data_IF_022334166929
#
_entry.id   IF_022334166929
#
_cell.length_a   1.000
_cell.length_b   1.000
_cell.length_c   1.000
_cell.angle_alpha   90.00
_cell.angle_beta   90.00
_cell.angle_gamma   90.00
#
_symmetry.space_group_name_H-M   'P 1'
#
loop_
_entity.id
_entity.type
_entity.pdbx_description
1 polymer ?
#
# COMPACT_ATOMS: atom_id res chain seq x y z
N UNK A 1 40.99 -35.86 55.16
CA UNK A 1 40.07 -35.51 54.47
C UNK A 1 39.71 -34.42 53.69
N UNK A 2 39.65 -34.78 52.02
CA UNK A 2 39.57 -33.35 51.24
C UNK A 2 38.24 -32.43 51.16
N UNK A 3 38.28 -31.20 51.52
CA UNK A 3 37.60 -30.27 51.14
C UNK A 3 38.04 -29.09 50.21
N UNK A 4 37.38 -29.83 48.65
CA UNK A 4 37.88 -28.82 47.66
C UNK A 4 36.81 -27.69 47.74
N UNK A 5 36.59 -26.41 47.61
CA UNK A 5 36.00 -25.35 47.60
C UNK A 5 35.96 -24.66 46.16
N UNK A 6 35.00 -25.06 45.53
CA UNK A 6 34.98 -24.54 44.10
C UNK A 6 33.88 -23.13 44.01
N UNK A 7 35.56 -21.91 43.70
CA UNK A 7 34.95 -20.84 43.19
C UNK A 7 34.01 -20.94 42.31
N UNK A 8 32.70 -21.09 41.93
CA UNK A 8 31.73 -20.55 40.98
C UNK A 8 31.98 -19.20 40.60
N UNK A 9 32.58 -19.18 39.78
CA UNK A 9 32.71 -17.77 38.72
C UNK A 9 31.06 -17.48 38.34
N UNK A 10 30.58 -16.49 39.37
CA UNK A 10 29.34 -16.11 38.55
C UNK A 10 29.69 -14.87 37.21
N UNK A 11 29.77 -15.00 35.97
CA UNK A 11 30.29 -14.15 34.72
C UNK A 11 28.87 -13.59 34.78
N UNK A 12 28.10 -12.70 34.97
CA UNK A 12 26.98 -12.15 34.64
C UNK A 12 27.18 -11.41 33.31
N UNK A 13 26.93 -12.22 32.00
CA UNK A 13 26.90 -11.87 30.83
C UNK A 13 25.59 -11.27 30.97
N UNK A 14 25.85 -9.63 31.02
CA UNK A 14 24.70 -8.60 30.65
C UNK A 14 24.75 -8.26 29.54
N UNK A 15 23.80 -9.05 28.58
CA UNK A 15 23.24 -8.86 27.51
C UNK A 15 22.71 -7.64 26.98
N UNK A 16 23.64 -6.81 26.06
CA UNK A 16 23.15 -5.25 25.97
C UNK A 16 22.73 -5.69 25.18
N UNK A 17 21.06 -5.90 25.15
CA UNK A 17 19.92 -6.17 23.94
C UNK A 17 20.42 -4.27 23.87
N UNK A 18 21.07 -4.09 22.45
CA UNK A 18 21.06 -3.00 21.76
C UNK A 18 19.42 -2.92 21.26
N UNK A 19 18.83 -1.72 21.85
CA UNK A 19 17.36 -1.64 21.48
C UNK A 19 17.90 -1.13 20.00
N UNK A 20 18.03 -2.05 18.83
CA UNK A 20 17.71 -1.21 17.34
C UNK A 20 16.23 -1.38 17.71
N UNK A 21 16.48 0.37 17.72
CA UNK A 21 15.09 1.07 16.80
C UNK A 21 14.78 0.78 16.07
N UNK A 22 13.32 -0.44 16.50
CA UNK A 22 12.32 -1.14 15.99
C UNK A 22 11.21 -0.03 15.24
N UNK A 23 11.81 1.44 15.82
CA UNK A 23 10.94 2.76 14.73
C UNK A 23 11.48 3.19 13.40
N UNK A 24 11.89 2.69 12.66
CA UNK A 24 12.29 3.42 11.39
C UNK A 24 12.86 2.80 10.51
N UNK A 25 12.10 1.23 9.92
CA UNK A 25 12.37 0.50 8.87
C UNK A 25 11.12 0.48 8.01
N UNK A 26 11.80 -0.31 6.66
CA UNK A 26 10.76 0.03 5.68
C UNK A 26 11.48 -1.47 5.16
N UNK A 27 10.83 -1.90 4.45
CA UNK A 27 11.18 -3.06 3.73
C UNK A 27 10.29 -2.95 2.10
N UNK A 28 10.99 -3.97 1.09
CA UNK A 28 10.35 -3.93 -0.22
C UNK A 28 11.07 -5.28 -0.63
N UNK A 29 9.65 -5.31 -1.57
CA UNK A 29 10.13 -6.82 -2.35
C UNK A 29 9.21 -7.14 -3.70
N UNK A 30 9.43 -8.14 -4.51
CA UNK A 30 8.66 -8.31 -6.06
C UNK A 30 10.21 -9.65 -6.36
N UNK A 31 9.05 -10.48 -6.73
CA UNK A 31 9.24 -11.89 -6.22
C UNK A 31 8.60 -12.73 -7.52
N UNK A 32 9.32 -13.87 -8.17
CA UNK A 32 8.35 -14.33 -9.17
C UNK A 32 7.85 -15.83 -8.03
N UNK A 33 6.38 -15.65 -8.42
CA UNK A 33 5.58 -16.95 -7.83
C UNK A 33 6.01 -18.36 -8.02
N UNK A 34 6.38 -18.47 -9.03
CA UNK A 34 7.27 -19.61 -9.38
C UNK A 34 8.36 -20.41 -8.68
N UNK A 35 8.85 -19.68 -8.15
CA UNK A 35 10.36 -20.20 -7.45
C UNK A 35 11.23 -19.16 -6.29
N UNK A 36 10.21 -18.01 -5.73
CA UNK A 36 10.49 -17.30 -4.58
C UNK A 36 11.74 -16.27 -5.22
N UNK A 37 11.71 -16.20 -6.09
CA UNK A 37 12.93 -15.33 -6.42
C UNK A 37 13.22 -14.01 -6.35
N UNK A 38 13.32 -13.24 -5.93
CA UNK A 38 13.64 -11.46 -5.55
C UNK A 38 14.14 -11.47 -6.80
N UNK A 39 13.43 -9.71 -6.98
CA UNK A 39 14.08 -9.50 -7.91
C UNK A 39 13.88 -7.49 -7.78
N UNK A 40 15.00 -6.93 -7.92
CA UNK A 40 14.93 -5.30 -8.42
C UNK A 40 13.59 -4.76 -9.17
N UNK A 41 13.56 -5.54 -10.31
CA UNK A 41 12.72 -5.52 -11.39
C UNK A 41 12.38 -5.96 -12.37
N UNK A 42 10.76 -6.12 -12.74
CA UNK A 42 10.53 -6.84 -14.10
C UNK A 42 10.12 -5.92 -14.92
N UNK A 43 10.88 -5.68 -15.95
CA UNK A 43 10.41 -5.81 -17.30
C UNK A 43 9.72 -6.78 -18.34
N UNK A 44 8.64 -6.60 -18.82
CA UNK A 44 7.73 -7.60 -19.48
C UNK A 44 6.89 -7.35 -20.55
N UNK A 45 6.82 -7.40 -22.11
CA UNK A 45 5.86 -7.22 -22.99
C UNK A 45 4.52 -7.56 -22.73
N UNK A 46 4.01 -8.96 -21.98
CA UNK A 46 2.79 -9.00 -21.32
C UNK A 46 2.51 -8.29 -20.37
N UNK A 47 2.08 -7.54 -20.16
CA UNK A 47 1.18 -6.49 -19.41
C UNK A 47 0.61 -7.12 -18.20
N UNK A 48 0.29 -8.10 -18.42
CA UNK A 48 -0.37 -8.92 -17.03
C UNK A 48 0.33 -9.69 -16.25
N UNK A 49 1.29 -9.62 -15.30
CA UNK A 49 1.55 -10.51 -14.70
C UNK A 49 1.38 -10.61 -12.88
N UNK A 50 -0.08 -10.03 -12.80
CA UNK A 50 -0.62 -10.63 -11.35
C UNK A 50 -0.58 -11.72 -10.84
N UNK A 51 -0.40 -12.88 -11.60
CA UNK A 51 -0.48 -14.37 -11.10
C UNK A 51 0.90 -14.61 -10.94
N UNK A 52 1.64 -14.30 -12.18
CA UNK A 52 2.84 -14.89 -11.93
C UNK A 52 3.91 -14.25 -10.83
N UNK A 53 3.40 -12.83 -10.23
CA UNK A 53 4.43 -12.54 -9.15
C UNK A 53 3.39 -12.91 -7.93
N UNK A 54 5.02 -13.10 -6.91
CA UNK A 54 4.30 -13.42 -5.26
C UNK A 54 3.37 -12.32 -4.67
N UNK A 55 3.44 -11.09 -4.54
CA UNK A 55 2.63 -10.12 -3.77
C UNK A 55 1.09 -9.68 -5.22
N UNK A 56 1.13 -10.67 -6.44
CA UNK A 56 0.24 -9.88 -7.01
C UNK A 56 0.91 -8.35 -7.99
N UNK A 57 1.86 -8.05 -7.31
CA UNK A 57 2.27 -6.84 -7.55
C UNK A 57 3.83 -6.40 -7.14
N UNK A 58 4.74 -5.09 -7.33
CA UNK A 58 5.59 -4.88 -6.25
C UNK A 58 4.79 -4.37 -5.12
N UNK A 59 5.88 -4.67 -3.79
CA UNK A 59 5.22 -4.39 -2.76
C UNK A 59 6.10 -3.52 -2.06
N UNK A 60 5.80 -2.77 -1.20
CA UNK A 60 6.90 -2.14 0.23
C UNK A 60 5.85 -1.89 1.51
N UNK A 61 6.46 -1.65 2.44
CA UNK A 61 6.29 -1.48 3.91
C UNK A 61 7.00 -0.78 4.92
N UNK A 62 5.76 -0.68 5.64
CA UNK A 62 6.97 -0.17 6.94
C UNK A 62 6.36 -0.40 8.34
N UNK A 63 6.66 0.14 9.58
CA UNK A 63 6.19 -0.58 11.05
C UNK A 63 4.67 -0.41 10.49
N UNK A 64 4.01 0.47 10.26
CA UNK A 64 2.55 0.54 10.04
C UNK A 64 1.70 0.05 9.15
N UNK A 65 2.09 -0.27 7.84
CA UNK A 65 1.20 -0.92 6.85
C UNK A 65 1.92 -1.14 5.76
N UNK A 66 1.60 -1.65 4.59
CA UNK A 66 2.26 -2.55 3.57
C UNK A 66 1.02 -2.42 2.62
N UNK A 67 1.81 -2.12 1.19
CA UNK A 67 1.09 -1.41 0.27
C UNK A 67 1.79 -2.61 -1.15
N UNK A 68 0.85 -2.22 -1.95
CA UNK A 68 1.53 -3.23 -2.98
C UNK A 68 0.77 -2.41 -4.40
N UNK A 69 1.51 -2.37 -5.56
CA UNK A 69 0.73 -2.17 -7.16
C UNK A 69 0.57 -3.42 -7.74
N UNK A 70 -1.04 -3.99 -7.91
CA UNK A 70 -1.40 -4.72 -8.98
C UNK A 70 -0.69 -4.50 -9.98
N UNK A 71 -0.21 -5.77 -10.47
CA UNK A 71 0.64 -5.50 -11.80
C UNK A 71 -0.22 -6.27 -12.99
N UNK A 72 -1.51 -5.49 -13.22
CA UNK A 72 -2.34 -5.54 -14.38
C UNK A 72 -2.89 -4.29 -14.94
N UNK A 73 -4.42 -3.83 -16.03
CA UNK A 73 -4.54 -3.10 -15.79
C UNK A 73 -5.40 -1.58 -14.70
N UNK A 74 -5.23 -2.54 -13.73
CA UNK A 74 -6.52 -1.11 -12.96
C UNK A 74 -5.78 -0.13 -12.26
N UNK A 75 -4.24 -0.13 -12.12
CA UNK A 75 -3.56 0.93 -11.48
C UNK A 75 -3.69 0.66 -9.80
N UNK A 76 -4.44 -0.02 -9.31
CA UNK A 76 -4.84 -0.02 -8.03
C UNK A 76 -3.63 -0.61 -7.35
N UNK A 77 -4.44 0.50 -6.15
CA UNK A 77 -2.69 0.13 -4.75
C UNK A 77 -3.91 -1.09 -3.70
N UNK A 78 -2.87 -1.46 -3.33
CA UNK A 78 -4.22 -2.54 -2.02
C UNK A 78 -3.46 -2.80 -0.58
N UNK A 79 -3.79 -3.16 0.46
CA UNK A 79 -3.15 -2.81 1.91
C UNK A 79 -3.14 -4.18 2.66
N UNK A 80 -2.10 -4.57 2.88
CA UNK A 80 -1.81 -5.84 3.68
C UNK A 80 -2.40 -5.31 5.30
N UNK A 81 -3.20 -5.46 5.57
CA UNK A 81 -3.77 -5.04 7.01
C UNK A 81 -3.01 -5.98 7.95
N UNK A 82 -1.94 -4.85 8.90
CA UNK A 82 -1.22 -5.52 10.04
C UNK A 82 -2.18 -5.39 11.27
N UNK A 83 -1.52 -6.21 12.02
CA UNK A 83 -2.18 -6.44 13.28
C UNK A 83 -1.68 -5.57 14.31
N UNK A 84 -0.58 -4.56 13.89
CA UNK A 84 -0.22 -4.26 14.99
C UNK A 84 1.03 -3.61 13.63
N UNK A 85 2.31 -2.46 15.14
CA UNK A 85 3.25 -2.09 14.51
C UNK A 85 4.60 -3.43 14.30
N UNK A 86 4.88 -3.31 13.76
CA UNK A 86 6.28 -4.65 12.58
C UNK A 86 6.71 -4.78 10.93
N UNK A 87 7.23 -5.33 10.73
CA UNK A 87 7.74 -5.76 9.23
C UNK A 87 7.27 -6.86 9.49
N UNK A 88 6.90 -7.22 8.77
CA UNK A 88 5.96 -9.01 7.89
C UNK A 88 5.86 -9.28 6.50
N UNK A 89 6.11 -8.38 5.51
CA UNK A 89 6.68 -8.78 4.54
C UNK A 89 7.41 -9.37 3.82
N UNK A 90 8.77 -9.51 4.88
CA UNK A 90 9.53 -10.36 4.47
C UNK A 90 9.44 -11.74 5.05
N UNK A 91 8.76 -11.49 6.04
CA UNK A 91 8.39 -12.84 7.18
C UNK A 91 6.89 -13.93 5.99
N UNK A 92 6.02 -13.02 6.07
CA UNK A 92 4.82 -13.70 5.84
C UNK A 92 4.50 -13.58 3.77
N UNK A 93 5.39 -12.66 3.68
CA UNK A 93 5.02 -12.93 1.69
C UNK A 93 3.46 -12.24 1.13
N UNK A 94 3.15 -11.63 1.80
CA UNK A 94 1.82 -10.80 2.33
C UNK A 94 0.69 -12.02 2.26
N UNK A 95 1.11 -13.23 2.60
CA UNK A 95 0.31 -14.15 2.95
C UNK A 95 0.42 -15.45 3.87
N UNK A 96 0.28 -14.96 4.95
CA UNK A 96 -0.07 -15.48 6.09
C UNK A 96 -0.85 -16.97 6.47
N UNK A 97 -0.39 -18.06 6.54
CA UNK A 97 -0.89 -19.30 6.81
C UNK A 97 -1.98 -18.87 7.77
N UNK A 98 -2.93 -19.40 8.50
CA UNK A 98 -3.92 -19.59 9.50
C UNK A 98 -3.23 -19.27 10.88
N UNK A 99 -2.14 -20.70 10.96
CA UNK A 99 -1.65 -20.63 12.60
C UNK A 99 -0.61 -19.20 13.09
N UNK A 100 -0.17 -18.80 11.25
CA UNK A 100 0.85 -17.09 11.53
C UNK A 100 -0.13 -16.40 12.17
N UNK A 101 -1.56 -16.31 11.71
CA UNK A 101 -2.43 -15.30 11.64
C UNK A 101 -3.11 -15.34 13.51
N UNK A 102 -3.24 -16.81 14.01
CA UNK A 102 -4.17 -17.19 14.84
C UNK A 102 -3.09 -17.08 16.10
N UNK A 103 -2.17 -17.28 16.13
CA UNK A 103 -1.14 -17.51 17.08
C UNK A 103 0.24 -16.75 17.38
N UNK A 104 0.90 -16.06 15.88
CA UNK A 104 1.29 -14.89 16.07
C UNK A 104 1.29 -13.37 15.38
N UNK A 105 -0.52 -13.54 15.32
CA UNK A 105 -0.97 -12.31 15.33
C UNK A 105 -0.57 -11.58 13.72
N UNK A 106 -0.32 -12.25 12.98
CA UNK A 106 -0.05 -12.27 11.38
C UNK A 106 -0.86 -11.29 11.11
N UNK A 107 -0.51 -9.68 10.26
CA UNK A 107 -1.52 -8.67 9.09
C UNK A 107 -2.29 -10.19 8.13
N UNK A 108 -3.30 -9.54 7.23
CA UNK A 108 -3.54 -10.41 6.52
C UNK A 108 -4.28 -9.29 4.77
N UNK A 109 -4.49 -10.12 4.23
CA UNK A 109 -4.95 -9.70 2.34
C UNK A 109 -6.30 -9.58 3.03
N UNK A 110 -7.01 -8.81 3.68
CA UNK A 110 -8.40 -8.34 3.88
C UNK A 110 -9.03 -7.37 2.90
N UNK A 111 -7.85 -6.18 2.61
CA UNK A 111 -8.31 -5.16 1.68
C UNK A 111 -9.08 -5.83 0.25
N UNK A 112 -10.16 -5.86 0.10
CA UNK A 112 -11.00 -6.15 -1.30
C UNK A 112 -10.75 -4.68 -2.08
N UNK A 113 -10.33 -4.69 -3.09
CA UNK A 113 -9.99 -3.50 -4.02
C UNK A 113 -11.11 -3.46 -5.27
N UNK A 114 -11.45 -4.81 -5.55
CA UNK A 114 -12.54 -4.86 -6.28
C UNK A 114 -12.29 -4.50 -7.98
N UNK A 115 -13.18 -3.26 -8.20
CA UNK A 115 -13.26 -2.90 -10.08
C UNK A 115 -12.86 -1.39 -9.15
N UNK A 116 -12.10 -0.88 -8.08
CA UNK A 116 -11.57 0.42 -7.92
C UNK A 116 -10.56 0.83 -8.18
N UNK A 117 -9.96 1.88 -8.03
CA UNK A 117 -8.33 2.08 -7.73
C UNK A 117 -7.78 1.74 -6.27
N UNK A 118 -8.33 1.28 -5.58
CA UNK A 118 -8.23 0.55 -4.28
C UNK A 118 -7.69 2.00 -3.30
N UNK A 119 -6.67 1.67 -2.13
CA UNK A 119 -6.42 3.11 -1.90
C UNK A 119 -5.24 3.93 -2.52
N UNK A 120 -6.12 4.99 -2.95
CA UNK A 120 -5.20 5.87 -3.50
C UNK A 120 -4.10 5.55 -5.06
N UNK A 121 -4.94 4.06 -5.72
CA UNK A 121 -4.80 3.65 -6.98
C UNK A 121 -4.78 4.94 -7.88
N UNK A 122 -4.65 4.85 -9.45
CA UNK A 122 -4.26 5.38 -10.37
C UNK A 122 -5.15 5.21 -11.71
N UNK A 123 -6.13 5.70 -12.13
CA UNK A 123 -6.70 5.68 -13.37
C UNK A 123 -6.42 6.96 -14.19
N UNK A 124 -6.64 6.96 -15.65
CA UNK A 124 -6.96 8.03 -16.14
C UNK A 124 -8.33 8.77 -15.96
N UNK A 125 -8.62 9.97 -16.12
CA UNK A 125 -9.79 10.23 -16.94
C UNK A 125 -9.99 11.38 -18.38
N UNK A 126 -10.85 10.21 -18.83
CA UNK A 126 -11.32 11.32 -20.39
C UNK A 126 -12.39 12.60 -20.34
N UNK A 127 -12.38 12.97 -19.07
CA UNK A 127 -13.45 13.93 -19.10
C UNK A 127 -15.08 13.44 -18.87
N UNK A 128 -15.58 12.08 -19.40
CA UNK A 128 -16.70 11.50 -19.01
C UNK A 128 -16.38 10.12 -18.08
N UNK A 129 -15.22 9.58 -18.28
CA UNK A 129 -15.33 8.03 -17.71
C UNK A 129 -13.78 8.36 -17.43
N UNK A 130 -13.62 6.86 -16.58
CA UNK A 130 -12.40 5.96 -16.05
C UNK A 130 -11.71 5.87 -17.41
N UNK A 131 -10.20 5.91 -17.45
CA UNK A 131 -9.53 5.09 -18.63
C UNK A 131 -8.56 4.01 -17.64
N UNK A 132 -8.75 3.46 -17.65
CA UNK A 132 -7.32 1.96 -17.31
C UNK A 132 -6.38 2.01 -18.16
N UNK A 133 -5.48 1.57 -17.02
CA UNK A 133 -3.84 1.77 -17.59
C UNK A 133 -3.84 0.56 -17.94
N UNK A 134 -4.57 -0.11 -18.95
CA UNK A 134 -4.21 -0.61 -20.45
C UNK A 134 -2.73 -0.50 -21.05
N UNK A 135 -2.12 -1.62 -20.78
CA UNK A 135 -0.44 -0.73 -21.32
C UNK A 135 -0.38 -2.41 -22.93
N UNK A 136 -0.44 -1.28 -23.91
CA UNK A 136 0.06 -2.13 -25.46
C UNK A 136 1.51 -2.47 -26.06
N UNK A 137 2.39 -1.75 -24.83
CA UNK A 137 4.35 -1.88 -25.01
C UNK A 137 4.41 -2.54 -23.81
N UNK A 138 3.82 -3.53 -22.95
CA UNK A 138 4.23 -3.96 -21.83
C UNK A 138 4.51 -3.22 -20.90
N UNK A 139 4.88 -3.49 -19.72
CA UNK A 139 4.71 -2.77 -18.23
C UNK A 139 5.66 -3.44 -17.65
N UNK A 140 6.31 -2.23 -16.50
CA UNK A 140 7.87 -2.70 -15.63
C UNK A 140 7.50 -2.32 -14.27
N UNK A 141 7.75 -3.47 -13.41
CA UNK A 141 7.73 -3.16 -12.10
C UNK A 141 8.74 -3.26 -11.59
N UNK A 142 8.91 -2.23 -10.40
CA UNK A 142 10.18 -2.03 -9.88
C UNK A 142 10.20 -1.64 -8.25
N UNK A 143 10.94 -2.22 -7.27
CA UNK A 143 11.23 -1.89 -5.66
C UNK A 143 12.92 -1.69 -5.72
N UNK A 144 12.77 -0.26 -4.68
CA UNK A 144 14.57 -0.08 -4.32
C UNK A 144 14.06 0.40 -3.46
N UNK A 145 15.35 1.13 -2.56
CA UNK A 145 15.46 1.83 -1.35
C UNK A 145 15.64 3.44 -2.04
N UNK A 146 15.47 4.61 -0.53
CA UNK A 146 15.11 5.75 -0.93
C UNK A 146 16.30 6.57 0.16
N UNK A 147 16.81 7.55 0.23
CA UNK A 147 17.44 7.98 1.30
C UNK A 147 16.44 7.51 2.67
N UNK A 148 15.61 7.84 2.84
CA UNK A 148 14.33 7.99 3.97
C UNK A 148 13.29 6.84 3.97
N UNK A 149 13.72 5.49 3.10
CA UNK A 149 12.82 4.46 2.95
C UNK A 149 12.80 4.16 2.22
N UNK A 150 11.67 2.90 1.46
CA UNK A 150 11.83 2.15 0.12
C UNK A 150 10.74 2.68 -0.34
N UNK A 151 10.65 1.72 -1.94
CA UNK A 151 9.80 2.73 -3.28
C UNK A 151 8.88 1.11 -3.58
N UNK A 152 8.06 1.49 -4.35
CA UNK A 152 6.92 0.32 -5.32
C UNK A 152 7.03 1.12 -6.62
N UNK A 153 6.79 0.79 -7.55
CA UNK A 153 7.11 1.68 -8.97
C UNK A 153 6.47 0.65 -10.08
N UNK A 154 5.27 1.17 -10.77
CA UNK A 154 4.95 0.29 -11.78
C UNK A 154 5.02 1.10 -12.92
N UNK A 155 5.17 0.73 -14.31
CA UNK A 155 5.17 1.88 -15.64
C UNK A 155 4.28 0.75 -16.44
N UNK A 156 3.27 1.31 -16.94
CA UNK A 156 2.57 1.38 -17.78
C UNK A 156 2.49 1.95 -19.74
N UNK A 157 3.56 0.75 -20.46
CA UNK A 157 3.69 1.86 -21.43
C UNK A 157 2.64 1.34 -22.60
N UNK A 158 2.24 2.77 -23.16
CA UNK A 158 0.99 2.54 -24.78
C UNK A 158 0.10 2.43 -24.07
N UNK A 159 -0.58 3.76 -23.17
CA UNK A 159 -2.00 3.25 -23.15
C UNK A 159 -2.59 4.50 -23.57
N UNK A 160 -3.53 3.74 -24.28
CA UNK A 160 -4.61 4.54 -24.72
C UNK A 160 -5.65 5.51 -24.59
N UNK A 161 -4.90 7.01 -24.48
CA UNK A 161 -6.02 7.97 -24.23
C UNK A 161 -6.03 9.07 -25.42
N UNK A 162 -7.47 9.51 -25.04
CA UNK A 162 -8.06 10.50 -26.23
C UNK A 162 -7.43 10.47 -27.65
N UNK A 163 -6.87 9.21 -28.55
CA UNK A 163 -6.74 8.65 -29.47
C UNK A 163 -4.85 8.46 -29.87
N UNK A 164 -4.42 9.19 -28.43
CA UNK A 164 -2.90 9.08 -28.43
C UNK A 164 -2.72 8.19 -27.16
N UNK A 165 -1.27 7.64 -27.40
CA UNK A 165 -0.75 6.51 -26.50
C UNK A 165 0.57 7.05 -25.39
N UNK A 166 0.24 7.27 -24.50
CA UNK A 166 1.34 7.34 -22.98
C UNK A 166 1.65 6.45 -21.98
N UNK A 167 2.85 6.67 -21.50
CA UNK A 167 3.36 6.17 -20.54
C UNK A 167 2.90 6.54 -19.51
N UNK A 168 2.83 5.27 -18.34
CA UNK A 168 2.06 6.29 -16.89
C UNK A 168 3.14 5.30 -15.98
N UNK A 169 3.42 6.32 -15.22
CA UNK A 169 4.37 5.94 -13.91
C UNK A 169 3.08 5.93 -12.64
N UNK A 170 3.27 4.56 -11.61
CA UNK A 170 2.42 4.79 -10.14
C UNK A 170 3.60 4.34 -9.53
N UNK A 171 4.16 5.01 -8.43
CA UNK A 171 5.16 5.34 -7.83
C UNK A 171 4.62 5.52 -6.25
N UNK A 172 4.60 4.49 -5.47
CA UNK A 172 4.93 4.39 -3.67
C UNK A 172 5.90 4.56 -3.42
N UNK A 173 5.93 5.81 -2.59
CA UNK A 173 7.41 6.11 -1.63
C UNK A 173 6.82 5.69 -0.29
N UNK A 174 7.41 4.31 0.12
CA UNK A 174 7.23 4.35 2.05
C UNK A 174 8.36 5.11 2.24
N UNK A 175 8.11 5.69 3.56
CA UNK A 175 8.85 6.24 4.91
C UNK A 175 9.14 5.72 5.84
N UNK A 176 10.12 5.80 6.38
CA UNK A 176 10.88 5.12 7.66
C UNK A 176 9.79 5.74 9.52
N UNK A 177 9.78 6.94 8.86
CA UNK A 177 9.16 7.39 9.90
C UNK A 177 7.66 8.07 10.51
N UNK A 178 6.77 7.53 9.57
CA UNK A 178 5.27 8.46 9.45
C UNK A 178 4.49 6.99 9.11
N UNK A 179 3.35 7.44 9.57
CA UNK A 179 2.38 6.70 8.92
C UNK A 179 1.85 6.75 7.54
N UNK A 180 1.93 7.77 7.02
CA UNK A 180 1.98 8.14 5.62
C UNK A 180 2.47 7.79 4.37
N UNK A 181 2.14 6.77 3.57
CA UNK A 181 2.93 6.83 1.80
C UNK A 181 2.65 7.91 0.91
N UNK A 182 3.58 8.40 0.56
CA UNK A 182 3.87 9.22 -0.62
C UNK A 182 3.64 8.36 -1.90
N UNK A 183 2.21 8.37 -2.72
CA UNK A 183 1.71 8.24 -3.95
C UNK A 183 1.35 9.26 -5.17
N UNK A 184 2.54 8.87 -5.89
CA UNK A 184 2.94 9.79 -7.30
C UNK A 184 2.28 9.49 -8.51
N UNK A 185 1.73 9.66 -9.21
CA UNK A 185 1.17 9.32 -10.96
C UNK A 185 2.38 10.27 -11.62
N UNK A 186 3.19 9.53 -13.25
CA UNK A 186 3.44 11.22 -13.87
C UNK A 186 3.33 10.21 -15.17
N UNK A 187 2.81 11.34 -16.37
CA UNK A 187 2.97 10.77 -17.52
C UNK A 187 4.41 11.13 -18.32
N UNK A 188 5.15 10.06 -18.51
CA UNK A 188 6.72 10.06 -18.88
C UNK A 188 7.30 11.16 -19.88
N UNK A 189 6.21 11.71 -20.92
CA UNK A 189 6.77 12.39 -21.94
C UNK A 189 5.91 13.71 -21.39
N UNK A 190 5.58 14.18 -20.19
CA UNK A 190 5.14 15.63 -19.52
C UNK A 190 3.58 16.06 -20.69
N UNK A 191 3.27 14.78 -21.14
CA UNK A 191 1.76 15.26 -21.26
C UNK A 191 0.96 15.46 -20.05
N UNK A 192 0.08 16.69 -20.12
CA UNK A 192 -1.01 16.97 -19.24
C UNK A 192 -2.37 16.27 -19.53
N UNK A 193 -2.62 15.45 -18.54
CA UNK A 193 -3.75 14.38 -18.27
C UNK A 193 -4.40 14.70 -17.18
N UNK A 194 -5.67 14.41 -17.33
CA UNK A 194 -6.71 14.39 -16.08
C UNK A 194 -6.16 12.66 -14.83
N UNK A 195 -5.75 12.95 -13.60
CA UNK A 195 -5.67 11.35 -13.12
C UNK A 195 -6.93 11.06 -12.16
N UNK A 196 -7.37 10.06 -12.52
CA UNK A 196 -8.15 9.54 -11.17
C UNK A 196 -7.78 9.02 -10.23
N UNK A 197 -8.17 9.28 -9.04
CA UNK A 197 -7.68 8.67 -7.49
C UNK A 197 -8.99 8.58 -6.56
N UNK A 198 -8.47 7.78 -5.09
CA UNK A 198 -9.38 8.00 -4.73
C UNK A 198 -9.61 6.75 -3.19
N UNK A 199 -10.62 6.42 -2.87
CA UNK A 199 -10.08 5.26 -1.52
C UNK A 199 -11.72 4.77 -1.73
N UNK A 200 -11.63 3.36 -2.22
CA UNK A 200 -12.84 2.76 -2.11
C UNK A 200 -13.60 2.00 -0.64
N UNK A 201 -14.85 2.04 -0.73
CA UNK A 201 -15.76 1.22 0.45
C UNK A 201 -16.59 0.22 -0.03
N UNK A 202 -16.98 -0.02 1.21
CA UNK A 202 -17.52 -1.71 0.76
C UNK A 202 -18.94 -1.21 1.96
N UNK A 203 -20.58 -2.14 1.35
CA UNK A 203 -21.81 -1.45 2.21
C UNK A 203 -21.32 -1.57 3.58
N UNK A 204 -22.02 -0.78 4.74
CA UNK A 204 -22.09 -0.62 5.95
C UNK A 204 -20.72 0.07 6.47
N UNK A 205 -19.35 0.49 5.45
CA UNK A 205 -18.40 1.62 5.59
C UNK A 205 -18.55 2.97 6.21
N UNK A 206 -18.28 3.41 7.24
CA UNK A 206 -18.20 4.75 7.25
C UNK A 206 -17.64 5.42 6.56
N UNK A 207 -17.97 6.90 5.61
CA UNK A 207 -17.02 7.35 4.52
C UNK A 207 -17.24 8.68 5.28
N UNK A 208 -16.29 9.51 5.19
CA UNK A 208 -16.20 10.57 5.84
C UNK A 208 -15.01 11.35 4.99
N UNK A 209 -15.34 12.44 3.95
CA UNK A 209 -14.73 13.50 3.26
C UNK A 209 -14.59 14.62 3.46
N UNK A 210 -13.40 16.01 3.25
CA UNK A 210 -13.96 17.38 3.00
C UNK A 210 -12.32 17.90 2.80
N UNK A 211 -11.84 18.92 3.59
CA UNK A 211 -10.94 19.89 2.84
C UNK A 211 -9.61 19.14 3.25
N UNK A 212 -9.32 18.05 1.56
CA UNK A 212 -8.10 17.73 1.11
C UNK A 212 -8.01 16.50 1.91
N UNK A 213 -9.02 15.56 2.52
CA UNK A 213 -8.84 14.09 2.91
C UNK A 213 -10.18 13.47 2.32
N UNK A 214 -9.77 12.29 2.55
CA UNK A 214 -11.02 11.52 1.97
C UNK A 214 -10.68 9.54 3.62
N UNK A 215 -11.26 9.70 4.10
CA UNK A 215 -11.55 8.69 5.17
C UNK A 215 -12.64 7.46 4.88
N UNK A 216 -12.21 6.31 5.07
CA UNK A 216 -13.08 4.55 5.09
C UNK A 216 -12.65 4.25 6.42
N UNK A 217 -13.69 3.88 6.97
CA UNK A 217 -13.78 2.64 7.89
C UNK A 217 -14.30 1.62 7.86
N UNK A 218 -14.35 0.31 7.22
CA UNK A 218 -15.50 -0.25 7.40
C UNK A 218 -14.65 -2.16 7.15
N UNK A 219 -15.61 -3.07 7.39
CA UNK A 219 -15.39 -4.59 6.31
C UNK A 219 -15.35 -4.36 4.86
N UNK A 220 -14.13 -5.02 4.72
CA UNK A 220 -14.36 -5.65 3.75
C UNK A 220 -14.45 -6.78 3.20
N UNK A 221 -15.11 -7.81 2.18
CA UNK A 221 -15.78 -8.89 1.74
C UNK A 221 -15.10 -9.66 1.43
N UNK A 222 -13.24 -9.99 2.34
CA UNK A 222 -12.55 -10.78 1.82
C UNK A 222 -12.76 -12.32 2.24
N UNK A 223 -12.58 -13.07 0.98
CA UNK A 223 -13.14 -14.77 1.72
C UNK A 223 -11.27 -15.20 2.36
N UNK A 224 -11.12 -14.66 2.94
CA UNK A 224 -9.04 -14.85 3.47
C UNK A 224 -9.27 -14.86 5.10
N UNK A 225 -10.45 -14.60 5.90
CA UNK A 225 -10.15 -14.78 7.43
C UNK A 225 -12.16 -14.98 7.63
N UNK A 226 -11.80 -15.81 8.50
CA UNK A 226 -13.18 -15.99 9.42
C UNK A 226 -14.42 -15.40 10.31
N UNK A 227 -13.20 -14.11 10.25
CA UNK A 227 -13.86 -13.10 11.22
C UNK A 227 -13.09 -11.44 10.71
N UNK A 228 -13.56 -10.96 9.67
CA UNK A 228 -13.03 -9.84 8.82
C UNK A 228 -13.55 -8.59 9.62
N UNK A 229 -12.11 -8.39 9.99
CA UNK A 229 -12.00 -6.84 10.65
C UNK A 229 -12.25 -5.53 10.05
N UNK A 230 -12.82 -4.80 10.63
CA UNK A 230 -12.52 -3.28 9.68
C UNK A 230 -11.32 -2.93 9.80
N UNK A 231 -11.12 -2.20 8.17
CA UNK A 231 -10.05 -1.63 8.31
C UNK A 231 -10.18 -0.31 7.98
N UNK A 232 -9.28 0.74 7.89
CA UNK A 232 -9.01 2.20 7.93
C UNK A 232 -8.51 2.22 6.43
N UNK A 233 -9.08 2.75 5.49
CA UNK A 233 -8.24 3.58 4.57
C UNK A 233 -8.44 4.96 4.33
N UNK A 234 -7.39 5.54 4.39
CA UNK A 234 -6.98 7.71 4.56
C UNK A 234 -6.67 7.78 3.36
N UNK A 235 -6.86 8.99 2.52
CA UNK A 235 -6.14 10.04 1.51
C UNK A 235 -5.81 11.49 1.71
N UNK A 236 -5.08 11.80 1.92
CA UNK A 236 -4.81 13.38 2.08
C UNK A 236 -4.12 14.10 0.61
N UNK A 237 -4.69 14.92 -0.04
CA UNK A 237 -4.47 15.55 -1.50
C UNK A 237 -4.93 16.91 -0.95
N UNK A 238 -3.73 18.02 -1.87
CA UNK A 238 -4.14 19.25 -2.04
C UNK A 238 -5.22 19.98 -2.85
N UNK A 239 -5.76 20.56 -2.35
CA UNK A 239 -7.18 21.07 -3.23
C UNK A 239 -7.18 21.72 -4.50
N UNK A 240 -6.05 22.07 -4.46
CA UNK A 240 -5.64 23.07 -5.67
C UNK A 240 -5.57 22.28 -6.98
N UNK A 241 -4.96 21.18 -6.79
CA UNK A 241 -4.41 20.01 -7.49
C UNK A 241 -5.71 19.52 -8.20
N UNK A 242 -6.85 19.09 -7.44
CA UNK A 242 -8.08 18.14 -7.66
C UNK A 242 -9.05 18.87 -7.56
N UNK A 243 -10.74 18.46 -8.25
CA UNK A 243 -11.59 18.38 -8.34
C UNK A 243 -12.19 18.27 -6.78
N UNK A 244 -13.68 18.51 -6.92
CA UNK A 244 -14.09 18.24 -5.23
C UNK A 244 -14.26 16.37 -5.48
N UNK A 245 -14.19 15.74 -4.53
CA UNK A 245 -14.34 14.65 -4.27
C UNK A 245 -16.07 14.60 -4.17
N UNK A 246 -15.72 13.12 -5.10
CA UNK A 246 -16.88 12.15 -5.45
C UNK A 246 -17.22 10.96 -4.74
N UNK A 247 -18.55 10.65 -4.21
CA UNK A 247 -19.02 9.74 -3.46
C UNK A 247 -19.59 9.14 -4.76
N UNK A 248 -19.39 7.91 -4.47
CA UNK A 248 -20.00 6.88 -6.20
C UNK A 248 -20.93 5.78 -5.32
N UNK A 249 -20.71 4.18 -6.29
CA UNK A 249 -21.42 3.22 -5.34
C UNK A 249 -20.66 2.76 -4.51
N UNK A 250 -19.01 2.98 -4.72
CA UNK A 250 -17.81 1.71 -3.79
C UNK A 250 -16.65 2.43 -4.11
N UNK A 251 -16.42 3.68 -4.22
CA UNK A 251 -15.41 4.49 -3.69
C UNK A 251 -16.03 6.12 -3.45
N UNK A 252 -14.76 6.87 -2.72
CA UNK A 252 -14.79 8.63 -2.60
C UNK A 252 -13.78 8.84 -4.18
N UNK A 253 -14.09 9.18 -5.54
CA UNK A 253 -13.23 9.16 -5.97
C UNK A 253 -12.76 10.89 -6.29
N UNK A 254 -11.62 11.44 -6.55
CA UNK A 254 -11.33 13.09 -6.87
C UNK A 254 -10.37 12.71 -8.39
N UNK A 255 -10.70 13.66 -9.41
CA UNK A 255 -10.32 14.16 -10.35
C UNK A 255 -8.86 14.99 -10.54
N UNK A 256 -7.99 14.71 -10.76
CA UNK A 256 -6.89 15.87 -11.23
C UNK A 256 -7.66 16.89 -11.71
N UNK A 257 -6.73 18.42 -11.48
CA UNK A 257 -6.65 19.00 -12.64
C UNK A 257 -5.77 18.70 -13.82
N UNK A 258 -5.44 19.51 -15.25
CA UNK A 258 -4.86 19.16 -15.66
C UNK A 258 -3.10 18.94 -15.79
N UNK A 259 -2.72 17.57 -15.46
CA UNK A 259 -1.12 17.84 -14.87
C UNK A 259 -0.24 16.72 -15.43
N UNK A 260 0.88 16.71 -15.65
CA UNK A 260 1.74 15.42 -16.14
C UNK A 260 2.44 14.85 -14.99
N UNK A 261 1.85 15.08 -13.58
CA UNK A 261 1.99 14.17 -12.10
C UNK A 261 1.41 15.08 -11.38
N UNK A 262 0.90 14.11 -10.47
CA UNK A 262 0.45 14.02 -9.07
C UNK A 262 0.78 13.76 -7.89
N UNK A 263 0.65 14.35 -6.73
CA UNK A 263 0.87 13.31 -5.54
C UNK A 263 -0.20 13.52 -4.73
N UNK A 264 -0.56 12.36 -4.16
CA UNK A 264 -1.30 12.35 -2.90
C UNK A 264 -0.40 11.93 -1.43
N UNK A 265 -1.16 11.38 -0.41
CA UNK A 265 -0.68 10.97 0.26
C UNK A 265 -1.48 9.51 0.90
N UNK A 266 -1.20 8.58 1.24
CA UNK A 266 -2.05 7.37 2.05
C UNK A 266 -1.75 6.81 3.63
N UNK A 267 -2.76 6.42 3.76
CA UNK A 267 -2.46 5.42 4.98
C UNK A 267 -3.68 4.68 5.33
N UNK A 268 -3.43 3.59 6.17
CA UNK A 268 -4.31 2.72 7.08
C UNK A 268 -4.16 2.63 8.11
N UNK A 269 -5.01 1.44 8.88
CA UNK A 269 -5.55 1.24 10.28
C UNK A 269 -5.99 -0.37 10.13
N UNK A 270 -6.02 -0.55 10.96
CA UNK A 270 -7.09 -2.14 11.63
C UNK A 270 -7.04 -1.95 13.31
N UNK A 271 -8.21 -2.76 13.18
CA UNK A 271 -9.00 -2.75 14.65
C UNK A 271 -7.98 -3.10 15.65
N UNK A 272 -6.93 -3.94 15.12
CA UNK A 272 -5.52 -4.83 15.30
C UNK A 272 -5.01 -4.01 16.36
N UNK A 273 -4.41 -2.83 15.81
CA UNK A 273 -3.36 -1.62 16.15
C UNK A 273 -3.84 -1.05 17.27
N UNK A 274 -2.98 -0.15 17.86
CA UNK A 274 -3.37 0.29 19.02
C UNK A 274 -3.67 1.97 19.09
N UNK A 275 -3.50 2.64 18.09
CA UNK A 275 -3.60 3.92 18.26
C UNK A 275 -4.68 4.29 17.31
N UNK A 276 -5.03 4.17 15.58
CA UNK A 276 -6.18 4.58 15.42
C UNK A 276 -7.05 3.55 14.79
N UNK A 277 -7.39 2.41 16.03
CA UNK A 277 -8.14 1.14 16.23
C UNK A 277 -9.64 1.20 15.67
N UNK A 278 -9.91 2.18 15.43
CA UNK A 278 -11.89 3.20 15.95
C UNK A 278 -12.18 3.77 14.60
N UNK A 279 -12.97 3.70 13.81
CA UNK A 279 -13.82 4.56 12.96
C UNK A 279 -13.32 6.38 13.54
N UNK A 280 -13.87 6.25 14.73
CA UNK A 280 -13.82 7.67 15.78
C UNK A 280 -12.82 8.05 15.42
N UNK A 281 -11.55 7.64 16.17
CA UNK A 281 -9.71 7.76 16.32
C UNK A 281 -9.54 7.65 14.79
N UNK A 282 -9.68 7.53 13.92
CA UNK A 282 -9.43 7.22 12.56
C UNK A 282 -9.76 8.25 11.45
N UNK A 283 -10.95 8.53 11.90
CA UNK A 283 -11.42 10.05 11.46
C UNK A 283 -10.57 11.18 11.92
N UNK A 284 -11.05 11.08 13.23
CA UNK A 284 -10.02 12.25 13.89
C UNK A 284 -8.89 12.51 13.61
N UNK A 285 -8.16 11.46 13.36
CA UNK A 285 -6.92 11.63 13.18
C UNK A 285 -6.76 12.19 11.39
N UNK A 286 -7.47 11.89 10.61
CA UNK A 286 -8.07 12.39 9.28
C UNK A 286 -8.42 13.45 9.17
N UNK A 287 -9.16 14.22 10.04
CA UNK A 287 -9.14 15.57 10.44
C UNK A 287 -8.02 16.71 11.16
N UNK A 288 -6.93 16.01 11.25
CA UNK A 288 -6.27 16.59 11.57
C UNK A 288 -6.17 17.00 13.53
N UNK A 289 -6.25 16.79 14.06
CA UNK A 289 -6.15 16.63 15.87
C UNK A 289 -4.82 16.15 16.38
#
# INVERSE_FOLDING_TARGET
MKNGFLYLSILSLLMCLSRTDISAQTAKSLFWKKDGKQVNEIVSEKADQYRNVGHHGPAVENSYMALRIYFNNSGAIDVYSKSGRGMELEKYRWYPDSLAQAEYGAGCDEYMVGKTVGLGGIALWDGEKEVKLVATKGRTARVGETRNGSYAQMIAYGVVYKGDTLDVSIRIDMKTKTRLAKVTAEVLDGTKVQFLTGVNYHKGANVSYGDGYISVWGVHPADVSKDPQPIGGGMFFNRSDFSDPEKTGDMVRIISRPASRISTEVISASTKEAELNTARRFETFMQGD
#
